data_IF_642028320846
#
_entry.id   IF_642028320846
#
_cell.length_a   1.000
_cell.length_b   1.000
_cell.length_c   1.000
_cell.angle_alpha   90.00
_cell.angle_beta   90.00
_cell.angle_gamma   90.00
#
_symmetry.space_group_name_H-M   'P 1'
#
loop_
_entity.id
_entity.type
_entity.pdbx_description
1 polymer ?
#
# COMPACT_ATOMS: atom_id res chain seq x y z
N UNK A 1 -68.36 -9.95 111.31
CA UNK A 1 -68.95 -10.44 109.97
C UNK A 1 -68.35 -9.37 109.05
N UNK A 2 -66.62 -10.16 108.69
CA UNK A 2 -67.06 -10.03 106.88
C UNK A 2 -67.47 -8.40 106.48
N UNK A 3 -66.58 -8.00 105.73
CA UNK A 3 -65.80 -8.71 104.23
C UNK A 3 -64.50 -7.67 104.26
N UNK A 4 -63.82 -8.78 103.76
CA UNK A 4 -62.23 -8.27 102.53
C UNK A 4 -62.79 -7.57 101.02
N UNK A 5 -61.82 -6.75 100.81
CA UNK A 5 -61.57 -7.04 100.12
C UNK A 5 -60.33 -5.42 99.81
N UNK A 6 -59.06 -6.02 99.57
CA UNK A 6 -58.46 -6.24 98.27
C UNK A 6 -57.81 -4.71 97.85
N UNK A 7 -56.06 -4.27 98.53
CA UNK A 7 -54.97 -4.45 97.64
C UNK A 7 -54.99 -3.31 96.51
N UNK A 8 -53.90 -2.54 96.22
CA UNK A 8 -52.11 -2.27 96.68
C UNK A 8 -51.88 -1.54 96.07
N UNK A 9 -50.93 -1.32 95.68
CA UNK A 9 -49.59 -0.88 95.44
C UNK A 9 -49.54 0.88 94.69
N UNK A 10 -48.61 1.84 95.35
CA UNK A 10 -47.42 2.22 95.16
C UNK A 10 -47.45 3.05 93.52
N UNK A 11 -46.92 4.36 93.38
CA UNK A 11 -45.48 4.70 93.78
C UNK A 11 -45.24 5.90 93.37
N UNK A 12 -43.97 6.45 94.51
CA UNK A 12 -43.35 7.82 94.32
C UNK A 12 -42.68 7.78 92.91
N UNK A 13 -42.23 8.84 91.80
CA UNK A 13 -41.27 8.72 91.05
C UNK A 13 -41.08 10.27 91.10
N UNK A 14 -39.91 10.77 91.78
CA UNK A 14 -38.84 12.21 91.59
C UNK A 14 -38.37 11.66 90.38
N UNK A 15 -38.01 12.18 89.13
CA UNK A 15 -37.06 12.19 88.39
C UNK A 15 -36.28 13.67 87.70
N UNK A 16 -35.68 14.09 88.17
CA UNK A 16 -34.60 14.67 87.38
C UNK A 16 -34.91 15.31 86.42
N UNK A 17 -34.70 16.58 86.08
CA UNK A 17 -34.15 17.20 84.95
C UNK A 17 -32.90 17.54 84.47
N UNK A 18 -32.44 16.70 83.61
CA UNK A 18 -31.10 16.23 82.55
C UNK A 18 -31.42 16.41 81.44
N UNK A 19 -31.78 17.53 80.61
CA UNK A 19 -32.18 17.49 79.68
C UNK A 19 -30.75 17.18 78.54
N UNK A 20 -31.38 16.01 77.88
CA UNK A 20 -30.13 14.78 77.12
C UNK A 20 -29.91 15.78 75.47
N UNK A 21 -28.39 15.99 75.63
CA UNK A 21 -28.15 15.99 74.11
C UNK A 21 -28.59 17.01 73.34
N UNK A 22 -28.35 17.92 72.86
CA UNK A 22 -28.50 18.86 71.85
C UNK A 22 -26.85 18.55 70.71
N UNK A 23 -26.78 17.13 70.60
CA UNK A 23 -25.17 16.81 69.95
C UNK A 23 -25.66 17.00 68.32
N UNK A 24 -26.71 17.40 67.58
CA UNK A 24 -26.42 17.30 66.33
C UNK A 24 -26.68 18.71 65.68
N UNK A 25 -25.40 19.62 65.91
CA UNK A 25 -24.58 20.55 65.07
C UNK A 25 -23.75 20.70 64.40
N UNK A 26 -22.63 19.28 64.25
CA UNK A 26 -21.73 19.23 63.82
C UNK A 26 -21.63 18.36 62.17
N UNK A 27 -23.08 18.02 62.22
CA UNK A 27 -22.88 17.27 60.49
C UNK A 27 -23.23 17.79 59.17
N UNK A 28 -22.92 19.24 59.42
CA UNK A 28 -23.07 19.85 58.27
C UNK A 28 -21.89 19.59 57.03
N UNK A 29 -21.53 18.74 57.16
CA UNK A 29 -20.26 18.46 56.14
C UNK A 29 -20.80 17.23 54.87
N UNK A 30 -21.52 18.37 53.79
CA UNK A 30 -22.04 17.78 52.61
C UNK A 30 -20.54 16.68 52.07
N UNK A 31 -21.14 15.44 52.39
CA UNK A 31 -20.19 13.87 51.93
C UNK A 31 -20.06 14.26 50.59
N UNK A 32 -18.78 14.70 50.28
CA UNK A 32 -18.58 14.98 48.42
C UNK A 32 -18.37 13.34 48.25
N UNK A 33 -18.94 12.93 47.24
CA UNK A 33 -19.22 11.77 46.56
C UNK A 33 -17.57 11.15 46.05
N UNK A 34 -17.51 10.47 46.54
CA UNK A 34 -16.38 9.80 45.97
C UNK A 34 -15.59 10.37 44.62
N UNK A 35 -16.41 10.28 43.64
CA UNK A 35 -16.28 10.92 42.26
C UNK A 35 -15.48 12.48 42.26
N UNK A 36 -16.45 13.07 43.64
CA UNK A 36 -16.46 14.51 43.17
C UNK A 36 -15.07 14.83 43.94
N UNK A 37 -14.62 14.32 45.02
CA UNK A 37 -13.36 13.82 45.76
C UNK A 37 -12.20 13.94 45.15
N UNK A 38 -12.29 12.97 44.27
CA UNK A 38 -11.29 12.43 43.32
C UNK A 38 -11.27 13.34 42.49
N UNK A 39 -12.11 13.70 41.66
CA UNK A 39 -12.19 15.00 40.58
C UNK A 39 -11.47 16.29 41.10
N UNK A 40 -11.50 16.75 41.93
CA UNK A 40 -11.08 17.98 43.01
C UNK A 40 -9.47 17.44 42.47
N UNK A 41 -9.55 16.43 43.91
CA UNK A 41 -8.11 15.90 44.05
C UNK A 41 -6.86 15.66 42.61
N UNK A 42 -7.40 15.35 41.57
CA UNK A 42 -7.38 15.38 39.90
C UNK A 42 -6.98 16.83 39.30
N UNK A 43 -8.18 17.69 40.03
CA UNK A 43 -7.73 19.25 39.25
C UNK A 43 -6.80 19.76 40.23
N UNK A 44 -6.15 19.56 40.94
CA UNK A 44 -5.30 20.25 42.29
C UNK A 44 -3.67 19.27 42.16
N UNK A 45 -3.84 18.24 41.68
CA UNK A 45 -2.50 17.40 41.39
C UNK A 45 -1.68 18.36 40.92
N UNK A 46 -0.31 18.32 41.54
CA UNK A 46 1.28 18.96 40.84
C UNK A 46 1.47 18.24 39.51
N UNK A 47 2.15 18.30 38.27
CA UNK A 47 2.88 18.10 37.23
C UNK A 47 3.49 16.85 37.58
N UNK A 48 3.97 17.14 38.59
CA UNK A 48 4.91 15.65 38.96
C UNK A 48 4.07 14.92 39.57
N UNK A 49 3.25 15.07 40.36
CA UNK A 49 2.48 14.01 41.05
C UNK A 49 1.64 13.46 39.89
N UNK A 50 1.53 14.71 38.67
CA UNK A 50 0.25 13.94 37.08
C UNK A 50 1.13 12.93 37.11
N UNK A 51 2.62 13.06 36.10
CA UNK A 51 3.22 12.51 36.04
C UNK A 51 3.55 11.08 36.28
N UNK A 52 4.01 11.05 37.73
CA UNK A 52 4.03 9.35 38.29
C UNK A 52 2.99 8.70 38.25
N UNK A 53 1.66 9.56 38.73
CA UNK A 53 0.32 8.82 38.39
C UNK A 53 0.15 8.19 36.91
N UNK A 54 0.14 8.95 35.70
CA UNK A 54 -0.02 8.46 34.63
C UNK A 54 1.13 7.37 34.17
N UNK A 55 2.30 7.97 34.91
CA UNK A 55 3.39 6.20 34.20
C UNK A 55 2.92 5.46 35.21
N UNK A 56 2.51 5.11 36.38
CA UNK A 56 2.21 3.83 37.22
C UNK A 56 0.88 3.58 36.40
N UNK A 57 0.37 4.13 35.59
CA UNK A 57 -1.31 4.23 35.03
C UNK A 57 -0.40 3.07 33.44
N UNK A 58 0.51 3.91 33.18
CA UNK A 58 1.07 3.12 31.68
C UNK A 58 1.47 1.74 31.99
N UNK A 59 2.30 1.66 33.18
CA UNK A 59 2.51 0.66 33.74
C UNK A 59 1.59 -0.66 33.69
N UNK A 60 0.59 -0.47 34.37
CA UNK A 60 -0.43 -0.95 34.50
C UNK A 60 -1.00 -1.54 33.85
N UNK A 61 -0.76 -0.79 32.78
CA UNK A 61 -1.47 -0.62 31.42
C UNK A 61 -0.80 -1.86 30.62
N UNK A 62 0.84 -1.72 30.98
CA UNK A 62 1.47 -2.53 29.87
C UNK A 62 1.50 -4.14 30.09
N UNK A 63 1.22 -4.10 31.50
CA UNK A 63 1.41 -5.63 32.34
C UNK A 63 -0.23 -6.48 31.50
N UNK A 64 -1.01 -5.58 32.10
CA UNK A 64 -2.73 -5.87 31.27
C UNK A 64 -2.58 -6.35 29.73
N UNK A 65 -1.44 -5.55 29.27
CA UNK A 65 -1.44 -5.88 27.83
C UNK A 65 -0.77 -7.03 27.56
N UNK A 66 0.22 -7.52 27.85
CA UNK A 66 1.50 -8.18 28.01
C UNK A 66 0.89 -9.69 28.44
N UNK A 67 -0.45 -10.05 29.60
CA UNK A 67 -1.02 -10.59 29.84
C UNK A 67 -2.50 -11.54 29.16
N UNK A 68 -2.41 -10.15 28.26
CA UNK A 68 -3.72 -10.24 27.51
C UNK A 68 -4.19 -11.52 26.55
N UNK A 69 -5.21 -12.34 26.80
CA UNK A 69 -5.42 -13.75 26.23
C UNK A 69 -5.94 -13.28 24.70
N UNK A 70 -6.09 -13.51 23.91
CA UNK A 70 -6.15 -13.50 22.47
C UNK A 70 -7.48 -12.87 22.05
N UNK A 71 -8.28 -13.72 22.89
CA UNK A 71 -9.91 -13.21 22.70
C UNK A 71 -10.44 -11.83 23.17
N UNK A 72 -9.42 -11.58 24.58
CA UNK A 72 -9.83 -10.30 24.76
C UNK A 72 -9.20 -9.09 23.92
N UNK A 73 -7.67 -9.51 23.52
CA UNK A 73 -7.27 -8.90 22.48
C UNK A 73 -8.05 -8.46 21.38
N UNK A 74 -8.64 -9.64 20.99
CA UNK A 74 -9.62 -9.25 19.86
C UNK A 74 -10.38 -8.62 20.20
N UNK A 75 -11.34 -8.78 21.45
CA UNK A 75 -12.41 -7.64 21.69
C UNK A 75 -11.90 -6.17 22.02
N UNK A 76 -10.62 -5.83 22.77
CA UNK A 76 -10.20 -4.85 22.21
C UNK A 76 -10.25 -3.94 21.20
N UNK A 77 -9.47 -4.92 20.22
CA UNK A 77 -9.73 -4.49 19.11
C UNK A 77 -10.63 -4.49 17.78
N UNK A 78 -11.60 -5.06 18.30
CA UNK A 78 -13.15 -4.77 17.99
C UNK A 78 -13.72 -3.96 18.56
N UNK A 79 -13.55 -3.11 19.30
CA UNK A 79 -14.06 -1.95 20.18
C UNK A 79 -13.70 -0.74 19.24
N UNK A 80 -12.02 -1.17 19.04
CA UNK A 80 -11.70 0.34 17.85
C UNK A 80 -12.12 0.36 16.70
N UNK A 81 -12.38 -0.81 15.80
CA UNK A 81 -13.06 -1.36 14.76
C UNK A 81 -14.52 -0.31 14.31
N UNK A 82 -15.22 -0.49 15.47
CA UNK A 82 -16.37 0.08 16.11
C UNK A 82 -16.57 1.18 15.88
N UNK A 83 -15.51 2.03 16.97
CA UNK A 83 -15.68 3.70 16.52
C UNK A 83 -14.96 3.84 15.54
N UNK A 84 -14.35 3.31 14.61
CA UNK A 84 -13.89 3.66 13.18
C UNK A 84 -15.29 3.88 12.20
N UNK A 85 -16.39 2.57 12.39
CA UNK A 85 -17.35 2.29 11.89
C UNK A 85 -18.37 3.18 12.01
N UNK A 86 -18.62 3.38 13.44
CA UNK A 86 -19.63 4.73 13.83
C UNK A 86 -19.08 6.03 14.15
N UNK A 87 -17.97 6.53 13.58
CA UNK A 87 -17.47 7.93 13.22
C UNK A 87 -18.15 8.71 12.33
N UNK A 88 -18.62 10.16 12.98
CA UNK A 88 -18.87 10.75 12.00
C UNK A 88 -18.68 11.48 10.80
N UNK A 89 -18.65 11.83 9.62
CA UNK A 89 -18.33 12.85 8.86
C UNK A 89 -17.22 13.16 8.74
N UNK A 90 -17.39 14.34 9.78
CA UNK A 90 -16.36 15.55 9.90
C UNK A 90 -15.45 14.72 11.23
N UNK A 91 -15.76 13.34 11.88
CA UNK A 91 -14.36 12.94 12.70
C UNK A 91 -13.54 12.29 11.52
N UNK A 92 -14.18 11.44 10.63
CA UNK A 92 -13.54 11.01 9.59
C UNK A 92 -12.95 12.17 8.91
N UNK A 93 -12.96 12.77 8.42
CA UNK A 93 -12.03 14.35 7.48
C UNK A 93 -10.74 14.08 8.41
N UNK A 94 -11.37 15.01 9.95
CA UNK A 94 -10.77 15.04 10.78
C UNK A 94 -9.03 14.31 11.06
N UNK A 95 -9.74 13.13 11.36
CA UNK A 95 -8.99 11.91 11.11
C UNK A 95 -7.77 11.49 9.82
N UNK A 96 -8.75 11.43 8.39
CA UNK A 96 -8.02 11.59 7.83
C UNK A 96 -6.65 12.38 6.81
N UNK A 97 -7.15 13.56 7.29
CA UNK A 97 -6.69 14.65 7.33
C UNK A 97 -5.30 14.56 8.64
N UNK A 98 -5.20 14.24 9.80
CA UNK A 98 -4.24 14.06 10.45
C UNK A 98 -3.23 12.72 9.85
N UNK A 99 -4.05 11.78 8.92
CA UNK A 99 -3.46 10.60 8.74
C UNK A 99 -2.15 11.19 7.90
N UNK A 100 -3.35 11.78 6.52
CA UNK A 100 -2.14 12.59 5.39
C UNK A 100 -1.11 13.55 6.15
N UNK A 101 -1.38 14.24 6.84
CA UNK A 101 -0.47 15.01 7.29
C UNK A 101 0.40 14.62 8.52
N UNK A 102 0.76 13.41 8.95
CA UNK A 102 1.59 12.02 9.52
C UNK A 102 2.33 11.31 8.45
N UNK A 103 1.63 11.10 7.13
CA UNK A 103 2.15 10.45 6.23
C UNK A 103 2.84 11.38 5.07
N UNK A 104 2.74 12.07 4.98
CA UNK A 104 3.52 13.63 4.19
C UNK A 104 4.33 13.48 4.97
N UNK A 105 4.78 13.83 6.15
CA UNK A 105 6.19 14.08 7.55
C UNK A 105 6.27 13.00 6.90
N UNK A 106 5.92 11.81 7.37
CA UNK A 106 7.05 10.15 7.03
C UNK A 106 7.76 10.27 5.67
N UNK A 107 7.23 10.40 4.87
CA UNK A 107 7.55 10.87 3.64
C UNK A 107 8.80 11.75 2.98
N UNK A 108 8.30 12.44 3.59
CA UNK A 108 9.25 13.95 3.75
C UNK A 108 11.02 13.78 4.76
N UNK A 109 10.72 12.81 5.94
CA UNK A 109 12.23 12.61 6.64
C UNK A 109 12.06 11.06 6.45
N UNK A 110 12.01 10.27 5.20
CA UNK A 110 11.84 9.12 5.18
C UNK A 110 13.80 8.94 4.72
N UNK A 111 14.64 7.81 5.13
CA UNK A 111 16.09 7.63 4.55
C UNK A 111 15.62 7.36 2.86
N UNK A 112 16.95 7.06 2.11
CA UNK A 112 17.13 7.23 0.68
C UNK A 112 17.00 5.33 0.27
N UNK A 113 17.32 4.61 1.57
CA UNK A 113 16.60 3.08 1.68
C UNK A 113 15.34 3.33 1.56
N UNK A 114 14.85 3.21 2.72
CA UNK A 114 13.50 3.55 3.53
C UNK A 114 12.07 3.81 1.87
N UNK A 115 12.78 5.04 1.14
CA UNK A 115 12.60 5.45 -0.42
C UNK A 115 12.43 4.67 -1.01
N UNK A 116 14.11 3.81 -1.53
CA UNK A 116 13.87 2.91 -2.79
C UNK A 116 13.02 1.39 -2.14
N UNK A 117 13.23 0.86 -1.08
CA UNK A 117 12.31 0.09 -0.50
C UNK A 117 10.68 0.38 -0.56
N UNK A 118 10.30 1.56 -0.58
CA UNK A 118 8.89 2.14 -0.45
C UNK A 118 8.53 1.78 -2.16
N UNK A 119 9.32 2.43 -3.15
CA UNK A 119 9.71 2.65 -4.63
C UNK A 119 9.19 1.04 -5.13
N UNK A 120 10.63 0.44 -4.93
CA UNK A 120 10.35 -1.28 -5.26
C UNK A 120 9.18 -1.68 -4.99
N UNK A 121 8.29 -1.91 -3.52
CA UNK A 121 7.32 -2.67 -3.13
C UNK A 121 5.81 -2.22 -4.29
N UNK A 122 6.54 -0.87 -4.53
CA UNK A 122 5.26 0.19 -5.20
C UNK A 122 5.34 -0.25 -6.49
N UNK A 123 6.63 -0.69 -7.05
CA UNK A 123 6.60 -1.11 -8.86
C UNK A 123 5.97 -2.25 -8.83
N UNK A 124 6.65 -3.06 -7.93
CA UNK A 124 6.31 -4.57 -7.36
C UNK A 124 4.74 -4.59 -7.49
N UNK A 125 4.22 -4.81 -6.68
CA UNK A 125 2.89 -4.25 -6.51
C UNK A 125 2.19 -3.67 -8.37
N UNK A 126 2.44 -2.83 -8.66
CA UNK A 126 2.02 -2.54 -9.68
C UNK A 126 2.32 -2.80 -10.84
N UNK A 127 3.45 -3.83 -11.22
CA UNK A 127 3.70 -4.69 -12.35
C UNK A 127 2.79 -6.16 -11.97
N UNK A 128 2.60 -6.63 -10.74
CA UNK A 128 1.73 -7.45 -10.32
C UNK A 128 -0.07 -7.52 -10.89
N UNK A 129 -0.03 -5.84 -10.61
CA UNK A 129 -1.56 -5.80 -11.26
C UNK A 129 -1.86 -5.39 -12.54
N UNK A 130 -0.47 -5.60 -13.49
CA UNK A 130 -0.83 -5.29 -14.96
C UNK A 130 -0.95 -6.96 -15.34
N UNK A 131 0.22 -7.86 -15.16
CA UNK A 131 0.30 -9.15 -14.88
C UNK A 131 -0.77 -10.00 -15.11
N UNK A 132 -1.38 -9.83 -14.04
CA UNK A 132 -2.76 -10.21 -13.87
C UNK A 132 -4.15 -9.53 -14.07
N UNK A 133 -4.03 -8.84 -14.95
CA UNK A 133 -5.08 -7.82 -15.33
C UNK A 133 -5.63 -9.04 -16.18
N UNK A 134 -6.96 -8.70 -16.19
CA UNK A 134 -7.69 -9.53 -17.63
C UNK A 134 -7.34 -9.06 -18.72
N UNK A 135 -8.19 -9.09 -20.01
CA UNK A 135 -8.58 -8.31 -21.01
C UNK A 135 -9.22 -7.02 -21.18
N UNK A 136 -10.42 -7.37 -20.24
CA UNK A 136 -11.07 -6.23 -20.21
C UNK A 136 -10.69 -4.90 -19.87
N UNK A 137 -10.25 -5.47 -18.13
CA UNK A 137 -9.15 -4.14 -17.97
C UNK A 137 -8.11 -3.63 -18.40
N UNK A 138 -7.25 -4.49 -19.47
CA UNK A 138 -6.24 -4.25 -20.27
C UNK A 138 -6.63 -3.04 -21.02
N UNK A 139 -7.58 -3.34 -22.25
CA UNK A 139 -8.74 -2.38 -22.93
C UNK A 139 -9.13 -1.00 -22.26
N UNK A 140 -9.67 -1.45 -21.15
CA UNK A 140 -9.95 -0.46 -20.38
C UNK A 140 -9.04 0.77 -20.06
N UNK A 141 -7.88 0.75 -19.89
CA UNK A 141 -6.42 1.01 -19.43
C UNK A 141 -6.37 1.66 -20.40
N UNK A 142 -6.12 1.10 -21.41
CA UNK A 142 -5.97 1.45 -22.82
C UNK A 142 -6.58 2.67 -23.46
N UNK A 143 -7.69 1.92 -23.31
CA UNK A 143 -8.96 2.88 -23.94
C UNK A 143 -9.01 4.67 -23.10
N UNK A 144 -8.55 5.02 -21.51
CA UNK A 144 -8.17 5.95 -21.00
C UNK A 144 -7.18 6.57 -21.33
N UNK A 145 -5.97 5.42 -21.60
CA UNK A 145 -4.51 6.42 -22.13
C UNK A 145 -4.94 7.42 -23.32
N UNK A 146 -5.65 6.47 -24.65
CA UNK A 146 -6.10 6.75 -25.46
C UNK A 146 -7.08 8.35 -25.69
N UNK A 147 -7.80 7.67 -25.04
CA UNK A 147 -8.60 8.98 -24.36
C UNK A 147 -7.94 10.63 -23.59
N UNK A 148 -6.97 10.24 -23.38
CA UNK A 148 -5.67 11.52 -22.43
C UNK A 148 -5.37 12.10 -23.64
N UNK A 149 -4.88 11.17 -24.63
CA UNK A 149 -4.43 11.89 -25.91
C UNK A 149 -5.21 12.16 -26.94
N UNK A 150 -6.83 11.80 -27.46
CA UNK A 150 -7.37 12.29 -27.83
C UNK A 150 -7.86 14.23 -27.14
N UNK A 151 -7.80 14.12 -26.10
CA UNK A 151 -8.68 15.18 -25.41
C UNK A 151 -7.09 15.86 -24.57
N UNK A 152 -5.60 15.82 -25.49
CA UNK A 152 -4.90 17.08 -25.00
C UNK A 152 -5.09 18.22 -26.05
N UNK A 153 -4.49 19.25 -24.75
CA UNK A 153 -4.51 20.78 -25.56
C UNK A 153 -3.21 20.77 -26.17
N UNK A 154 -3.43 21.68 -27.41
CA UNK A 154 -2.73 21.88 -28.30
C UNK A 154 -1.27 22.33 -27.79
N UNK A 155 -1.68 22.89 -26.69
CA UNK A 155 0.07 22.89 -26.07
C UNK A 155 0.33 21.88 -25.46
N UNK A 156 -0.39 21.00 -24.77
CA UNK A 156 0.29 19.81 -23.95
C UNK A 156 0.75 18.88 -24.82
N UNK A 157 0.07 18.86 -26.40
CA UNK A 157 0.55 18.51 -27.80
C UNK A 157 2.12 18.63 -28.40
N UNK A 158 2.35 20.06 -28.48
CA UNK A 158 3.34 20.90 -28.37
C UNK A 158 4.49 20.33 -27.37
N UNK A 159 4.60 20.09 -25.74
CA UNK A 159 5.37 20.41 -24.78
C UNK A 159 5.44 18.88 -25.06
N UNK A 160 4.47 18.06 -25.77
CA UNK A 160 4.67 15.98 -25.75
C UNK A 160 5.92 15.68 -26.92
N UNK A 161 5.03 16.92 -28.17
CA UNK A 161 6.29 16.58 -29.64
C UNK A 161 7.53 16.79 -29.41
N UNK A 162 7.41 18.16 -28.52
CA UNK A 162 9.37 18.88 -27.83
C UNK A 162 10.13 17.68 -27.58
N UNK A 163 8.90 17.11 -26.41
CA UNK A 163 9.79 16.01 -25.33
C UNK A 163 10.14 15.16 -26.44
N UNK A 164 9.21 14.37 -26.98
CA UNK A 164 9.89 13.39 -28.08
C UNK A 164 10.84 13.88 -28.97
N UNK A 165 10.87 15.08 -29.43
CA UNK A 165 11.73 15.11 -30.18
C UNK A 165 13.33 15.54 -29.27
N UNK A 166 13.28 15.77 -28.28
CA UNK A 166 14.36 16.16 -27.50
C UNK A 166 14.69 14.65 -27.30
N UNK A 167 14.00 13.55 -27.01
CA UNK A 167 14.53 12.21 -26.48
C UNK A 167 15.29 11.59 -27.71
N UNK A 168 14.26 11.58 -28.95
CA UNK A 168 15.19 11.21 -30.08
C UNK A 168 16.27 11.78 -30.17
N UNK A 169 16.68 13.16 -30.10
CA UNK A 169 18.44 13.65 -30.18
C UNK A 169 19.18 13.26 -29.07
N UNK A 170 18.65 12.69 -28.03
CA UNK A 170 19.27 12.69 -26.88
C UNK A 170 19.80 11.19 -27.18
N UNK A 171 19.21 10.06 -27.43
CA UNK A 171 19.00 8.88 -27.55
C UNK A 171 20.43 8.63 -29.17
N UNK A 172 20.02 9.60 -30.09
CA UNK A 172 21.24 9.35 -31.03
C UNK A 172 22.75 10.31 -30.61
N UNK A 173 22.49 10.80 -29.87
CA UNK A 173 23.99 11.67 -29.32
C UNK A 173 24.61 10.45 -28.38
N UNK A 174 23.95 10.02 -27.89
CA UNK A 174 24.12 8.40 -26.55
C UNK A 174 24.66 7.29 -27.78
N UNK A 175 24.28 6.74 -28.64
CA UNK A 175 24.53 6.03 -29.48
C UNK A 175 25.67 6.54 -30.39
N UNK A 176 25.75 7.68 -30.90
CA UNK A 176 27.41 8.27 -31.34
C UNK A 176 28.61 8.47 -30.42
N UNK A 177 28.22 8.95 -28.77
CA UNK A 177 29.09 8.17 -28.06
C UNK A 177 29.84 7.27 -27.18
N UNK A 178 28.70 6.23 -27.55
CA UNK A 178 28.96 5.01 -27.41
C UNK A 178 30.12 4.61 -28.55
N UNK A 179 29.22 4.95 -29.59
CA UNK A 179 30.49 3.98 -30.56
C UNK A 179 32.10 5.33 -31.26
N UNK A 180 31.75 6.05 -30.53
CA UNK A 180 32.81 7.17 -30.26
C UNK A 180 34.26 6.46 -29.27
N UNK A 181 33.41 6.38 -28.09
CA UNK A 181 34.15 5.63 -27.14
C UNK A 181 34.90 4.25 -27.22
N UNK A 182 34.14 3.61 -28.66
CA UNK A 182 34.83 2.44 -29.20
C UNK A 182 34.09 1.20 -28.13
N UNK A 183 33.26 1.65 -27.69
CA UNK A 183 32.36 0.25 -26.58
C UNK A 183 31.31 0.04 -27.62
N UNK A 184 31.90 -0.98 -28.47
CA UNK A 184 31.06 -1.92 -29.78
C UNK A 184 30.40 -2.95 -28.76
N UNK A 185 30.38 -3.07 -28.00
CA UNK A 185 30.25 -4.55 -26.76
C UNK A 185 28.80 -4.72 -27.14
N UNK A 186 27.62 -3.49 -27.87
CA UNK A 186 26.27 -3.86 -27.89
C UNK A 186 25.96 -3.84 -29.43
N UNK A 187 27.17 -3.36 -30.16
CA UNK A 187 27.28 -3.29 -31.81
C UNK A 187 27.43 -4.86 -32.14
N UNK A 188 26.39 -5.55 -32.80
CA UNK A 188 26.07 -6.76 -33.71
C UNK A 188 27.49 -6.51 -34.87
N UNK A 189 28.93 -6.48 -34.78
CA UNK A 189 29.52 -6.54 -35.94
C UNK A 189 28.87 -7.81 -37.03
N UNK A 190 28.39 -7.17 -38.23
CA UNK A 190 27.83 -8.25 -39.25
C UNK A 190 29.04 -7.75 -40.29
N UNK A 191 30.41 -8.84 -40.15
CA UNK A 191 31.77 -8.54 -41.33
C UNK A 191 31.17 -9.01 -42.68
N UNK A 192 30.52 -7.81 -43.15
CA UNK A 192 29.75 -7.64 -44.56
C UNK A 192 30.87 -8.20 -45.79
N UNK A 193 32.00 -8.57 -45.55
CA UNK A 193 33.25 -9.37 -46.21
C UNK A 193 33.69 -7.90 -46.65
N UNK A 194 34.75 -8.13 -48.05
CA UNK A 194 35.36 -7.13 -49.00
C UNK A 194 34.31 -6.47 -49.51
N UNK A 195 34.04 -5.31 -50.01
CA UNK A 195 33.54 -4.38 -50.82
C UNK A 195 34.19 -4.94 -52.53
N UNK A 196 33.59 -5.77 -53.14
CA UNK A 196 34.60 -6.36 -54.14
C UNK A 196 33.98 -7.00 -55.19
N UNK A 197 32.80 -6.96 -55.13
CA UNK A 197 31.42 -7.21 -56.40
C UNK A 197 31.27 -6.26 -56.70
N UNK A 198 31.59 -5.62 -58.19
CA UNK A 198 30.63 -4.99 -59.35
C UNK A 198 29.52 -5.58 -59.69
N UNK A 199 28.67 -4.58 -59.73
CA UNK A 199 26.97 -5.06 -60.55
C UNK A 199 27.07 -5.05 -61.41
N UNK A 200 27.08 -5.94 -61.95
CA UNK A 200 26.94 -6.14 -63.59
C UNK A 200 25.88 -4.77 -64.62
N UNK A 201 25.22 -4.33 -63.72
CA UNK A 201 23.97 -3.34 -64.37
C UNK A 201 24.25 -1.63 -64.09
N UNK A 202 24.88 -1.57 -62.80
CA UNK A 202 25.46 -0.22 -62.62
C UNK A 202 26.91 0.12 -62.50
N UNK A 203 27.82 -1.01 -62.71
CA UNK A 203 29.30 -0.59 -62.36
C UNK A 203 29.75 -0.79 -61.05
N UNK A 204 28.70 -0.52 -59.67
CA UNK A 204 28.94 -0.63 -58.79
C UNK A 204 29.58 -1.56 -57.95
N UNK A 205 30.64 -1.16 -56.53
CA UNK A 205 31.04 -2.05 -55.95
C UNK A 205 30.07 -2.53 -54.87
N UNK A 206 29.61 -4.10 -54.58
CA UNK A 206 29.02 -4.23 -53.58
C UNK A 206 29.58 -5.49 -52.44
N UNK A 207 29.02 -5.59 -51.31
CA UNK A 207 29.68 -6.94 -50.18
C UNK A 207 28.87 -8.05 -50.89
N UNK A 208 30.02 -9.18 -51.02
CA UNK A 208 29.21 -10.47 -50.99
C UNK A 208 28.35 -11.20 -50.84
N UNK A 209 27.78 -10.84 -49.67
CA UNK A 209 27.34 -10.85 -48.63
C UNK A 209 25.69 -10.54 -48.99
N UNK A 210 25.86 -9.16 -49.51
CA UNK A 210 24.29 -8.33 -50.03
C UNK A 210 23.62 -9.14 -51.23
N UNK A 211 22.51 -9.86 -50.55
CA UNK A 211 21.78 -10.22 -51.49
C UNK A 211 21.73 -9.53 -52.26
N UNK A 212 22.10 -9.64 -53.24
CA UNK A 212 21.79 -8.93 -54.50
C UNK A 212 19.53 -9.45 -54.83
N UNK A 213 18.90 -9.08 -54.29
CA UNK A 213 17.62 -9.53 -54.69
C UNK A 213 17.19 -9.24 -56.42
N UNK A 214 17.59 -10.11 -57.07
CA UNK A 214 17.18 -10.09 -58.49
C UNK A 214 15.80 -9.84 -58.56
N UNK A 215 14.69 -8.58 -58.54
CA UNK A 215 13.49 -8.84 -58.85
C UNK A 215 13.30 -8.08 -59.29
N UNK A 216 13.26 -8.40 -61.12
CA UNK A 216 12.24 -8.25 -62.07
C UNK A 216 10.99 -8.37 -61.07
N UNK A 217 10.11 -7.33 -61.16
CA UNK A 217 8.60 -7.19 -61.04
C UNK A 217 7.92 -8.79 -60.65
N UNK A 218 7.14 -9.24 -59.63
CA UNK A 218 6.02 -9.64 -59.69
C UNK A 218 6.34 -10.24 -57.99
N UNK A 219 5.44 -10.47 -57.05
CA UNK A 219 4.62 -10.44 -55.96
C UNK A 219 5.79 -11.40 -54.87
N UNK A 220 6.24 -10.79 -54.27
CA UNK A 220 6.57 -11.52 -52.84
C UNK A 220 7.29 -10.66 -51.91
N UNK A 221 6.39 -10.14 -51.14
CA UNK A 221 6.89 -9.34 -49.98
C UNK A 221 6.96 -10.66 -48.85
N UNK A 222 8.28 -10.28 -48.56
CA UNK A 222 8.93 -10.83 -47.32
C UNK A 222 8.29 -9.38 -46.29
N UNK A 223 7.06 -10.43 -45.64
CA UNK A 223 6.96 -9.83 -44.35
C UNK A 223 7.72 -8.36 -43.82
N UNK A 224 7.30 -7.14 -43.32
CA UNK A 224 7.76 -6.60 -42.98
C UNK A 224 7.35 -7.04 -41.27
N UNK A 225 7.88 -7.36 -40.54
CA UNK A 225 7.90 -7.98 -39.10
C UNK A 225 9.68 -8.42 -38.15
N UNK A 226 10.25 -7.76 -38.82
CA UNK A 226 11.69 -7.91 -37.92
C UNK A 226 12.19 -6.45 -38.27
N UNK A 227 11.44 -5.71 -37.84
CA UNK A 227 12.12 -4.25 -37.14
C UNK A 227 12.84 -4.31 -35.67
N UNK A 228 13.91 -5.01 -36.09
CA UNK A 228 14.77 -5.34 -35.01
C UNK A 228 14.86 -4.67 -33.43
N UNK A 229 14.15 -4.95 -32.64
CA UNK A 229 13.71 -3.98 -30.90
C UNK A 229 15.33 -3.85 -30.96
N UNK A 230 15.96 -2.81 -31.08
CA UNK A 230 16.96 -2.38 -30.04
C UNK A 230 17.10 -2.64 -28.91
N UNK A 231 17.11 -4.05 -28.52
CA UNK A 231 17.19 -4.35 -26.65
C UNK A 231 18.18 -3.39 -26.56
N UNK A 232 17.39 -2.21 -25.07
CA UNK A 232 18.84 -1.93 -24.36
C UNK A 232 18.40 -2.51 -23.12
N UNK A 233 19.62 -3.78 -22.39
CA UNK A 233 19.28 -4.37 -21.35
C UNK A 233 20.11 -3.23 -20.41
N UNK A 234 18.61 -2.99 -19.56
CA UNK A 234 19.01 -2.34 -18.24
C UNK A 234 19.15 -3.43 -17.50
N UNK A 235 20.02 -3.24 -16.84
CA UNK A 235 20.96 -3.44 -15.22
C UNK A 235 19.85 -4.38 -14.18
N UNK A 236 20.55 -5.66 -14.11
CA UNK A 236 20.43 -6.51 -13.00
C UNK A 236 19.33 -7.54 -13.11
N UNK A 237 19.99 -9.08 -13.45
CA UNK A 237 18.94 -9.80 -13.52
C UNK A 237 20.37 -11.12 -14.45
N UNK A 238 20.35 -11.98 -13.09
CA UNK A 238 21.11 -13.36 -13.38
C UNK A 238 20.73 -13.83 -14.40
N UNK A 239 21.06 -14.56 -15.70
CA UNK A 239 20.89 -15.57 -16.42
C UNK A 239 21.05 -17.17 -16.26
N UNK A 240 20.35 -17.41 -16.19
CA UNK A 240 19.92 -18.88 -15.91
C UNK A 240 20.66 -19.85 -17.02
N UNK A 241 22.09 -20.42 -16.30
CA UNK A 241 22.83 -21.43 -17.82
C UNK A 241 22.28 -22.19 -18.31
N UNK A 242 21.58 -22.11 -19.69
CA UNK A 242 21.38 -23.07 -20.15
C UNK A 242 22.46 -24.38 -20.85
N UNK A 243 21.80 -25.36 -19.99
CA UNK A 243 23.04 -26.54 -20.13
C UNK A 243 22.08 -27.36 -21.23
N UNK A 244 22.83 -27.98 -22.23
CA UNK A 244 22.51 -29.24 -23.45
C UNK A 244 21.77 -29.87 -22.88
N UNK A 245 21.25 -30.39 -23.02
CA UNK A 245 20.41 -31.90 -23.02
C UNK A 245 19.88 -32.09 -24.66
N UNK A 246 20.14 -33.67 -24.79
CA UNK A 246 20.26 -34.02 -26.02
C UNK A 246 18.47 -34.72 -26.48
N UNK A 247 17.85 -34.96 -27.85
CA UNK A 247 16.35 -35.13 -27.98
C UNK A 247 16.16 -37.03 -27.55
N UNK A 248 15.38 -37.09 -26.73
CA UNK A 248 14.60 -38.34 -26.45
C UNK A 248 13.11 -38.29 -26.69
N UNK A 249 12.58 -39.62 -26.93
CA UNK A 249 10.99 -39.82 -27.83
C UNK A 249 9.95 -39.49 -26.50
N UNK A 250 8.67 -39.66 -27.31
CA UNK A 250 6.83 -40.35 -27.08
C UNK A 250 6.49 -39.41 -26.29
N UNK A 251 5.21 -39.25 -26.20
CA UNK A 251 4.49 -38.99 -27.47
C UNK A 251 3.30 -37.91 -27.26
N UNK A 252 2.54 -37.80 -27.92
CA UNK A 252 1.80 -36.93 -28.19
C UNK A 252 0.05 -38.02 -28.08
N UNK A 253 0.01 -36.95 -26.68
CA UNK A 253 -1.53 -37.38 -26.33
C UNK A 253 -2.61 -36.50 -26.85
N UNK A 254 -3.09 -36.69 -27.71
CA UNK A 254 -4.91 -35.87 -27.62
C UNK A 254 -5.94 -36.41 -26.21
N UNK A 255 -6.06 -35.62 -26.03
CA UNK A 255 -7.07 -35.39 -25.45
C UNK A 255 -8.41 -34.47 -26.07
N UNK A 256 -8.93 -35.06 -26.42
CA UNK A 256 -10.75 -34.59 -26.90
C UNK A 256 -11.51 -33.98 -25.69
N UNK A 257 -12.34 -33.15 -25.30
CA UNK A 257 -12.70 -32.58 -24.44
C UNK A 257 -14.65 -32.56 -24.88
N UNK A 258 -15.17 -33.62 -24.80
CA UNK A 258 -16.70 -33.39 -25.48
C UNK A 258 -17.02 -32.27 -24.76
N UNK A 259 -17.95 -31.62 -25.22
CA UNK A 259 -19.35 -30.67 -24.37
C UNK A 259 -20.30 -31.10 -25.08
N UNK A 260 -20.85 -32.15 -23.94
CA UNK A 260 -22.59 -32.27 -24.35
C UNK A 260 -23.46 -31.36 -24.07
N UNK A 261 -24.07 -31.14 -25.13
CA UNK A 261 -25.68 -30.17 -25.07
C UNK A 261 -26.39 -30.98 -24.27
N UNK A 262 -27.03 -29.69 -23.28
CA UNK A 262 -28.05 -29.70 -22.84
C UNK A 262 -29.04 -28.91 -23.26
N UNK A 263 -30.17 -29.34 -23.56
CA UNK A 263 -31.44 -28.79 -23.94
C UNK A 263 -32.36 -29.09 -23.21
N UNK A 264 -33.12 -27.32 -22.48
CA UNK A 264 -33.94 -27.24 -21.53
C UNK A 264 -35.31 -26.83 -22.90
N UNK A 265 -36.26 -27.33 -23.02
CA UNK A 265 -37.34 -27.26 -22.79
C UNK A 265 -37.86 -27.22 -21.44
#
# INVERSE_FOLDING_TARGET
MQLFSLDEVLSVEVLSGRTIENRNSLSGRSRLSTKERKKKQLANESDEKRRIRLDKQRDRNRKRFNNESDRDRETRLNYGRNRIANETEIDRDNRLDKQRGRNRKRIANESEIERENRLATQRERNRNGIENESEIEREDRLKEKRKKISNETEKDREDRLEKARANRIRVRESVVQLYAAGDCSNVISHKLGRMDVECTYCGALHFPEEKISNKGSTDNVPKANEVAAVYVPGADGEVPDAKNGQPDDVPVVFSTWYFGLASRY
#
